data_IF_871296119827
#
_entry.id   IF_871296119827
#
_cell.length_a   1.000
_cell.length_b   1.000
_cell.length_c   1.000
_cell.angle_alpha   90.00
_cell.angle_beta   90.00
_cell.angle_gamma   90.00
#
_symmetry.space_group_name_H-M   'P 1'
#
loop_
_entity.id
_entity.type
_entity.pdbx_description
1 polymer ?
#
# COMPACT_ATOMS: atom_id res chain seq x y z
N UNK A 1 -9.12 -14.82 -9.50
CA UNK A 1 -9.61 -13.57 -8.79
C UNK A 1 -9.10 -13.81 -7.80
N UNK A 2 -8.50 -12.51 -7.51
CA UNK A 2 -7.75 -12.39 -5.84
C UNK A 2 -8.56 -12.72 -4.97
N UNK A 3 -8.43 -13.49 -4.32
CA UNK A 3 -8.89 -13.99 -2.23
C UNK A 3 -9.09 -12.65 -2.02
N UNK A 4 -10.16 -12.55 -0.68
CA UNK A 4 -10.26 -11.35 0.27
C UNK A 4 -9.28 -10.87 0.47
N UNK A 5 -8.54 -12.08 1.48
CA UNK A 5 -7.21 -12.62 2.19
C UNK A 5 -6.03 -11.65 1.15
N UNK A 6 -6.14 -11.21 0.26
CA UNK A 6 -5.07 -11.04 -0.63
C UNK A 6 -5.34 -8.72 -0.88
N UNK A 7 -6.27 -8.70 -0.35
CA UNK A 7 -6.84 -7.41 -0.79
C UNK A 7 -6.21 -6.54 0.70
N UNK A 8 -6.02 -5.13 0.52
CA UNK A 8 -5.47 -4.24 1.25
C UNK A 8 -6.29 -3.57 1.75
N UNK A 9 -6.69 -3.57 3.47
CA UNK A 9 -7.47 -2.30 4.22
C UNK A 9 -6.84 -1.11 4.52
N UNK A 10 -6.75 -0.22 3.91
CA UNK A 10 -6.46 1.00 3.72
C UNK A 10 -6.27 1.49 5.57
N UNK A 11 -7.59 1.52 6.15
CA UNK A 11 -7.90 2.02 7.59
C UNK A 11 -7.70 1.43 8.13
N UNK A 12 -6.47 -0.07 8.34
CA UNK A 12 -6.11 -0.85 9.29
C UNK A 12 -4.27 -0.58 9.22
N UNK A 13 -4.13 -0.15 10.35
CA UNK A 13 -2.59 0.21 10.60
C UNK A 13 -1.99 -1.06 10.42
N UNK A 14 -2.53 -2.36 10.91
CA UNK A 14 -1.66 -3.28 10.88
C UNK A 14 -1.48 -3.65 9.30
N UNK A 15 -2.25 -3.56 8.76
CA UNK A 15 -2.49 -4.12 6.84
C UNK A 15 -0.95 -3.12 5.91
N UNK A 16 -1.53 -1.60 6.92
CA UNK A 16 -0.54 -0.69 6.39
C UNK A 16 0.78 -0.80 6.57
N UNK A 17 1.30 -1.71 8.14
CA UNK A 17 2.70 -1.77 8.79
C UNK A 17 3.17 -2.82 8.02
N UNK A 18 2.06 -4.06 7.74
CA UNK A 18 2.50 -5.50 6.91
C UNK A 18 3.02 -4.83 5.30
N UNK A 19 2.60 -4.54 4.94
CA UNK A 19 2.75 -3.82 3.40
C UNK A 19 4.46 -2.89 3.70
N UNK A 20 4.60 -2.15 4.31
CA UNK A 20 5.66 -1.52 4.77
C UNK A 20 6.60 -2.34 5.13
N UNK A 21 6.72 -3.03 5.89
CA UNK A 21 7.74 -4.33 6.03
C UNK A 21 7.78 -4.74 5.18
N UNK A 22 7.26 -5.62 4.12
CA UNK A 22 6.86 -6.24 3.05
C UNK A 22 8.05 -5.81 2.15
N UNK A 23 8.06 -4.36 2.01
CA UNK A 23 8.70 -3.79 0.81
C UNK A 23 9.57 -2.71 1.69
N UNK A 24 10.01 -3.46 2.79
CA UNK A 24 11.06 -3.19 3.60
C UNK A 24 11.66 -1.43 4.35
N UNK A 25 10.36 -1.13 3.90
CA UNK A 25 9.84 0.36 5.12
C UNK A 25 9.81 0.65 6.18
N UNK A 26 9.96 1.70 6.79
CA UNK A 26 9.55 1.96 8.40
C UNK A 26 8.47 2.06 8.59
N UNK A 27 7.83 1.26 9.36
CA UNK A 27 6.32 1.15 10.05
C UNK A 27 5.86 2.56 10.52
N UNK A 28 5.98 4.14 10.53
CA UNK A 28 5.71 5.29 11.17
C UNK A 28 4.88 5.34 10.36
N UNK A 29 4.09 6.35 11.64
CA UNK A 29 3.13 7.30 10.79
C UNK A 29 2.60 7.55 9.48
N UNK A 30 4.19 8.66 9.33
CA UNK A 30 4.11 9.54 7.92
C UNK A 30 4.50 8.25 6.91
N UNK A 31 4.98 7.48 7.30
CA UNK A 31 4.98 6.19 5.73
C UNK A 31 3.71 5.30 5.53
N UNK A 32 2.60 5.69 6.74
CA UNK A 32 1.16 5.30 6.42
C UNK A 32 0.32 5.57 6.07
N UNK A 33 1.10 7.44 6.36
CA UNK A 33 -0.25 8.22 5.45
C UNK A 33 0.07 8.58 4.11
N UNK A 34 1.67 8.63 3.75
CA UNK A 34 2.22 8.53 2.49
C UNK A 34 1.67 7.24 1.55
N UNK A 35 1.41 5.82 2.17
CA UNK A 35 0.92 4.55 1.99
C UNK A 35 -0.60 4.64 1.65
N UNK A 36 -1.25 5.84 2.13
CA UNK A 36 -2.53 5.87 1.90
C UNK A 36 -2.90 6.61 0.93
N UNK A 37 -2.36 7.74 0.37
CA UNK A 37 -2.09 8.85 -0.24
C UNK A 37 -1.97 8.21 -1.92
N UNK A 38 -0.95 7.30 -1.96
CA UNK A 38 -0.18 6.60 -2.88
C UNK A 38 -1.35 5.68 -3.28
N UNK A 39 -2.08 4.67 -2.49
CA UNK A 39 -3.15 4.06 -2.74
C UNK A 39 -4.19 4.56 -3.66
N UNK A 40 -4.72 5.56 -2.73
CA UNK A 40 -5.69 5.83 -3.68
C UNK A 40 -5.20 6.72 -4.93
N UNK A 41 -4.24 6.91 -5.50
CA UNK A 41 -3.68 7.43 -6.90
C UNK A 41 -3.30 6.08 -7.71
N UNK A 42 -2.69 5.07 -6.63
CA UNK A 42 -2.88 4.16 -7.70
C UNK A 42 -3.65 3.30 -8.15
N UNK A 43 -5.32 3.42 -6.82
CA UNK A 43 -6.88 2.84 -7.54
C UNK A 43 -7.04 3.78 -8.27
N UNK A 44 -6.81 4.91 -8.76
CA UNK A 44 -7.54 5.95 -9.80
C UNK A 44 -6.60 5.83 -10.95
N UNK A 45 -5.64 5.30 -10.80
CA UNK A 45 -4.77 4.96 -12.48
C UNK A 45 -5.17 3.73 -12.84
N UNK A 46 -5.30 2.64 -12.20
CA UNK A 46 -5.38 1.43 -12.78
C UNK A 46 -6.99 1.11 -12.92
N UNK A 47 -7.94 2.17 -12.22
CA UNK A 47 -9.41 1.96 -12.05
C UNK A 47 -9.97 1.47 -11.79
N UNK A 48 -9.42 0.23 -10.19
CA UNK A 48 -9.48 0.28 -8.82
C UNK A 48 -10.21 0.40 -7.93
N UNK A 49 -11.28 -0.05 -7.69
CA UNK A 49 -12.18 0.31 -6.11
C UNK A 49 -11.05 -0.77 -4.92
N UNK A 50 -10.11 -1.48 -5.34
CA UNK A 50 -9.43 -2.35 -4.01
C UNK A 50 -8.24 -2.88 -4.89
N UNK A 51 -6.97 -2.86 -3.85
CA UNK A 51 -5.59 -3.02 -4.60
C UNK A 51 -5.61 -4.14 -3.23
N UNK A 52 -4.51 -5.15 -4.35
CA UNK A 52 -4.27 -6.43 -3.67
C UNK A 52 -2.41 -5.88 -3.02
N UNK A 53 -2.05 -7.15 -1.86
CA UNK A 53 -0.86 -6.55 -1.67
C UNK A 53 0.50 -6.72 -2.15
N UNK A 54 0.25 -7.23 -3.83
CA UNK A 54 1.28 -7.20 -5.00
C UNK A 54 0.82 -5.55 -5.70
N UNK A 55 -0.02 -4.90 -5.59
CA UNK A 55 -0.79 -3.98 -6.32
C UNK A 55 0.17 -2.93 -5.48
N UNK A 56 -0.11 -3.09 -3.88
CA UNK A 56 0.69 -1.76 -2.94
C UNK A 56 2.35 -2.00 -3.21
N UNK A 57 2.45 -3.27 -2.60
CA UNK A 57 3.78 -3.59 -2.94
C UNK A 57 4.74 -2.44 -4.01
N UNK A 58 4.28 -3.57 -5.14
CA UNK A 58 5.29 -2.79 -6.67
C UNK A 58 4.55 -1.12 -6.46
N UNK A 59 3.23 -0.72 -5.96
CA UNK A 59 3.38 0.79 -6.21
C UNK A 59 4.83 1.29 -4.78
N UNK A 60 4.97 0.55 -3.96
CA UNK A 60 5.88 1.38 -2.93
C UNK A 60 7.40 1.04 -3.47
N UNK A 61 7.60 0.13 -3.85
CA UNK A 61 9.09 -0.03 -4.99
C UNK A 61 9.21 0.55 -5.58
N UNK A 62 8.13 1.09 -7.12
CA UNK A 62 8.30 2.45 -7.87
C UNK A 62 8.38 3.67 -7.18
N UNK A 63 7.88 4.24 -6.21
CA UNK A 63 7.73 5.29 -5.09
C UNK A 63 8.58 5.01 -4.01
N UNK A 64 9.69 4.63 -3.95
CA UNK A 64 10.33 4.32 -3.00
C UNK A 64 11.27 5.31 -2.47
N UNK A 65 11.57 6.24 -3.13
CA UNK A 65 11.84 8.12 -3.00
C UNK A 65 10.60 8.63 -1.72
N UNK A 66 9.40 8.19 -1.84
CA UNK A 66 8.50 8.66 -0.70
C UNK A 66 8.48 8.45 0.64
N UNK A 67 9.56 7.27 0.71
CA UNK A 67 9.13 6.59 1.85
C UNK A 67 10.53 6.50 2.90
N UNK A 68 10.69 6.79 4.11
CA UNK A 68 11.94 6.90 4.61
C UNK A 68 12.15 5.12 5.11
#
# INVERSE_FOLDING_TARGET
MAADKDLVNFSEDHELNYCLRSAGKRQTQANRDTLVDLGRQVKQDLGKRVLTQDDVRGAIQSNGELFD
#
